data_IF_029563598551
#
_entry.id   IF_029563598551
#
_cell.length_a   1.000
_cell.length_b   1.000
_cell.length_c   1.000
_cell.angle_alpha   90.00
_cell.angle_beta   90.00
_cell.angle_gamma   90.00
#
_symmetry.space_group_name_H-M   'P 1'
#
loop_
_entity.id
_entity.type
_entity.pdbx_description
1 polymer ?
#
# COMPACT_ATOMS: atom_id res chain seq x y z
N UNK A 1 8.26 13.63 -12.02
CA UNK A 1 6.71 13.65 -12.71
C UNK A 1 5.45 13.29 -11.75
N UNK A 2 4.50 13.60 -11.68
CA UNK A 2 3.60 12.91 -11.20
C UNK A 2 3.60 11.35 -11.75
N UNK A 3 3.44 10.75 -10.97
CA UNK A 3 3.07 9.06 -10.97
C UNK A 3 1.66 8.89 -10.95
N UNK A 4 1.34 8.09 -12.10
CA UNK A 4 -0.10 8.09 -12.11
C UNK A 4 -0.20 7.04 -11.76
N UNK A 5 -1.61 7.30 -10.84
CA UNK A 5 -2.45 6.32 -9.84
C UNK A 5 -2.18 4.73 -10.00
N UNK A 6 -1.91 4.19 -11.55
CA UNK A 6 -2.01 2.78 -11.26
C UNK A 6 -0.56 2.17 -11.69
N UNK A 7 0.34 3.41 -11.47
CA UNK A 7 1.75 3.17 -11.39
C UNK A 7 2.37 3.23 -10.66
N UNK A 8 1.83 4.34 -9.06
CA UNK A 8 2.37 3.95 -7.87
C UNK A 8 1.23 3.09 -7.09
N UNK A 9 0.19 2.49 -7.13
CA UNK A 9 -0.15 1.54 -6.97
C UNK A 9 0.49 -0.04 -7.39
N UNK A 10 1.39 0.29 -8.56
CA UNK A 10 2.12 -1.04 -8.90
C UNK A 10 3.59 -1.05 -8.09
N UNK A 11 4.68 0.57 -7.83
CA UNK A 11 5.60 0.36 -7.33
C UNK A 11 5.03 0.35 -6.03
N UNK A 12 4.31 0.59 -5.20
CA UNK A 12 3.45 0.22 -3.57
C UNK A 12 3.51 -1.42 -3.42
N UNK A 13 2.97 -1.73 -4.71
CA UNK A 13 2.79 -3.16 -4.46
C UNK A 13 4.05 -4.36 -4.60
N UNK A 14 5.38 -3.86 -5.47
CA UNK A 14 6.11 -4.08 -5.69
C UNK A 14 7.17 -4.27 -4.39
N UNK A 15 6.98 -3.03 -3.62
CA UNK A 15 7.26 -2.62 -2.29
C UNK A 15 7.18 -3.55 -1.30
N UNK A 16 5.91 -4.01 -1.09
CA UNK A 16 4.89 -4.96 -0.14
C UNK A 16 5.27 -6.30 -0.37
N UNK A 17 5.46 -6.84 -1.35
CA UNK A 17 6.15 -7.73 -2.04
C UNK A 17 7.78 -8.43 -1.36
N UNK A 18 8.73 -7.12 -2.09
CA UNK A 18 9.69 -7.25 -1.58
C UNK A 18 10.06 -7.27 -0.16
N UNK A 19 9.53 -6.18 0.73
CA UNK A 19 9.56 -6.44 2.05
C UNK A 19 9.00 -7.33 2.68
N UNK A 20 8.42 -8.26 2.32
CA UNK A 20 7.41 -9.29 2.73
C UNK A 20 5.96 -8.63 3.51
N UNK A 21 5.84 -7.63 3.34
CA UNK A 21 4.59 -6.68 4.17
C UNK A 21 3.29 -7.32 3.82
N UNK A 22 3.06 -8.50 3.34
CA UNK A 22 1.65 -9.14 3.51
C UNK A 22 1.62 -10.32 4.57
N UNK A 23 0.41 -9.61 5.53
CA UNK A 23 -0.07 -10.64 6.48
C UNK A 23 0.28 -12.13 6.14
N UNK A 24 0.74 -13.11 6.95
CA UNK A 24 0.76 -14.14 6.68
C UNK A 24 -0.06 -15.74 7.20
N UNK A 25 -0.91 -14.98 7.83
CA UNK A 25 -2.19 -15.45 8.16
C UNK A 25 -3.66 -14.89 7.42
N UNK A 26 -3.19 -13.52 6.70
CA UNK A 26 -4.28 -13.57 5.86
C UNK A 26 -3.78 -12.31 4.74
N UNK A 27 -3.38 -13.08 3.41
CA UNK A 27 -2.51 -12.33 2.22
C UNK A 27 -3.26 -11.26 1.52
N UNK A 28 -4.32 -10.73 1.89
CA UNK A 28 -5.43 -10.03 1.43
C UNK A 28 -4.73 -8.94 2.33
N UNK A 29 -4.44 -9.21 3.78
CA UNK A 29 -3.93 -7.73 4.21
C UNK A 29 -2.71 -7.50 4.56
N UNK A 30 -2.31 -6.23 4.30
CA UNK A 30 -0.83 -5.68 4.10
C UNK A 30 -0.49 -4.77 5.84
N UNK A 31 0.75 -5.39 6.57
CA UNK A 31 0.70 -4.61 7.43
C UNK A 31 1.75 -3.98 7.21
N UNK A 32 1.62 -2.47 7.60
CA UNK A 32 2.22 -1.06 7.41
C UNK A 32 3.86 -1.47 7.96
N UNK A 33 4.72 -0.97 7.16
CA UNK A 33 5.93 -0.67 8.06
C UNK A 33 5.75 0.59 8.42
N UNK A 34 7.52 1.43 8.67
CA UNK A 34 7.04 2.93 9.13
C UNK A 34 6.50 3.81 8.01
N UNK A 35 6.79 3.40 7.08
CA UNK A 35 7.21 4.08 5.47
C UNK A 35 5.11 4.06 5.00
N UNK A 36 4.86 2.73 5.19
CA UNK A 36 3.42 2.76 4.65
C UNK A 36 2.61 3.23 5.75
N UNK A 37 2.82 3.14 6.93
CA UNK A 37 1.90 3.78 7.87
C UNK A 37 1.70 5.47 8.00
N UNK A 38 2.74 6.42 7.20
CA UNK A 38 2.69 7.53 6.63
C UNK A 38 2.08 7.60 5.71
N UNK A 39 1.66 6.52 4.75
CA UNK A 39 0.64 6.69 3.87
C UNK A 39 -0.24 6.15 3.96
N UNK A 40 -0.85 5.02 4.53
CA UNK A 40 -1.61 4.31 5.22
C UNK A 40 -2.59 5.07 6.31
N UNK A 41 -1.79 5.24 7.25
CA UNK A 41 -2.14 6.30 8.44
C UNK A 41 -2.81 5.33 9.60
N UNK A 42 -2.66 4.50 9.41
CA UNK A 42 -2.64 2.67 10.30
C UNK A 42 -1.86 1.99 10.17
N UNK A 43 -1.96 0.71 10.97
CA UNK A 43 -0.84 -0.23 11.30
C UNK A 43 -0.96 -1.64 9.66
N UNK A 44 -2.31 -1.42 9.30
CA UNK A 44 -2.52 -1.84 8.64
C UNK A 44 -3.73 -1.71 7.09
N UNK A 45 -3.43 -3.04 6.53
CA UNK A 45 -5.00 -2.12 5.07
C UNK A 45 -4.52 -3.26 4.23
N UNK A 46 -6.19 -3.34 3.76
CA UNK A 46 -6.48 -4.20 2.96
C UNK A 46 -5.97 -3.81 1.82
N UNK A 47 -6.60 -5.20 0.88
CA UNK A 47 -6.27 -4.60 -0.71
C UNK A 47 -7.13 -3.44 -1.50
N UNK A 48 -8.47 -3.64 -1.08
CA UNK A 48 -9.24 -2.72 -1.83
C UNK A 48 -8.98 -0.91 -0.78
N UNK A 49 -8.20 -1.14 0.23
CA UNK A 49 -8.24 0.08 1.09
C UNK A 49 -7.05 0.68 0.71
N UNK A 50 -6.02 0.00 -0.50
CA UNK A 50 -4.48 0.46 -0.56
C UNK A 50 -5.31 1.87 -1.49
N UNK A 51 -6.05 0.75 -2.96
CA UNK A 51 -6.80 2.29 -4.04
C UNK A 51 -7.08 3.13 -3.62
N UNK A 52 -8.37 2.98 -2.60
CA UNK A 52 -8.73 4.13 -2.11
C UNK A 52 -7.75 5.34 -1.39
N UNK A 53 -6.91 4.75 -0.21
CA UNK A 53 -5.60 5.75 0.35
C UNK A 53 -4.64 6.37 -0.62
N UNK A 54 -3.87 5.99 -1.89
CA UNK A 54 -3.44 6.45 -3.30
C UNK A 54 -4.07 7.07 -4.02
N UNK A 55 -5.73 6.83 -4.04
CA UNK A 55 -6.79 8.02 -4.51
C UNK A 55 -6.46 9.40 -3.96
N UNK A 56 -6.19 9.65 -2.48
CA UNK A 56 -6.25 10.48 -1.77
C UNK A 56 -4.85 11.19 -1.77
N UNK A 57 -3.79 10.21 -1.73
CA UNK A 57 -2.61 10.74 -1.69
C UNK A 57 -2.36 11.72 -3.56
N UNK A 58 -2.69 10.94 -4.42
CA UNK A 58 -2.35 11.24 -5.97
C UNK A 58 -3.56 12.35 -6.70
N UNK A 59 -4.15 12.78 -6.00
CA UNK A 59 -5.58 13.92 -6.36
C UNK A 59 -5.01 15.15 -7.20
#
# INVERSE_FOLDING_TARGET
EPVARPEAVKKLWEYIKANNLQDPKDKRTIVADDKLRAVFGKDSAGMFELAGILGQHLG
#
